data_IF_426729987237
#
_entry.id   IF_426729987237
#
_cell.length_a   1.000
_cell.length_b   1.000
_cell.length_c   1.000
_cell.angle_alpha   90.00
_cell.angle_beta   90.00
_cell.angle_gamma   90.00
#
_symmetry.space_group_name_H-M   'P 1'
#
loop_
_entity.id
_entity.type
_entity.pdbx_description
1 polymer ?
#
# COMPACT_ATOMS: atom_id res chain seq x y z
N UNK A 1 -24.31 -8.75 24.97
CA UNK A 1 -23.08 -8.08 24.55
C UNK A 1 -22.88 -8.62 22.83
N UNK A 2 -22.99 -7.51 22.09
CA UNK A 2 -23.37 -7.86 20.69
C UNK A 2 -21.36 -8.70 20.12
N UNK A 3 -21.54 -9.86 19.89
CA UNK A 3 -20.47 -9.92 19.50
C UNK A 3 -19.77 -9.27 17.71
N UNK A 4 -18.60 -8.97 18.84
CA UNK A 4 -18.33 -7.88 17.29
C UNK A 4 -17.92 -8.91 16.21
N UNK A 5 -18.38 -8.57 14.99
CA UNK A 5 -18.14 -9.12 13.89
C UNK A 5 -16.59 -9.50 13.58
N UNK A 6 -16.09 -10.42 13.19
CA UNK A 6 -14.58 -10.16 12.60
C UNK A 6 -15.00 -9.98 10.90
N UNK A 7 -14.27 -8.94 10.65
CA UNK A 7 -14.45 -8.60 9.43
C UNK A 7 -12.77 -8.75 8.79
N UNK A 8 -13.19 -8.97 7.29
CA UNK A 8 -11.77 -9.53 6.73
C UNK A 8 -11.11 -7.71 5.95
N UNK A 9 -9.63 -7.65 6.27
CA UNK A 9 -9.44 -6.26 5.65
C UNK A 9 -7.71 -6.92 4.57
N UNK A 10 -7.33 -6.16 3.56
CA UNK A 10 -6.71 -6.35 2.90
C UNK A 10 -5.42 -4.99 3.16
N UNK A 11 -4.59 -5.45 2.89
CA UNK A 11 -3.52 -4.27 2.98
C UNK A 11 -2.61 -4.43 1.58
N UNK A 12 -2.05 -3.45 0.90
CA UNK A 12 -0.98 -3.45 -0.06
C UNK A 12 0.50 -2.81 -0.22
N UNK A 13 1.53 -3.10 -0.15
CA UNK A 13 2.57 -2.53 -0.38
C UNK A 13 3.45 -2.71 -1.54
N UNK A 14 4.15 -1.89 -1.56
CA UNK A 14 5.68 -2.06 -2.26
C UNK A 14 6.45 -2.50 -1.69
N UNK A 15 6.53 -2.76 -0.61
CA UNK A 15 7.71 -3.73 0.37
C UNK A 15 6.95 -4.93 1.37
N UNK A 16 8.17 -6.38 1.50
CA UNK A 16 7.74 -6.60 2.21
C UNK A 16 7.59 -6.40 3.72
N UNK A 17 6.21 -6.05 4.23
CA UNK A 17 5.90 -6.42 5.58
C UNK A 17 6.01 -7.56 6.38
N UNK A 18 7.13 -7.14 7.24
CA UNK A 18 7.55 -8.89 8.19
C UNK A 18 6.73 -8.74 8.99
N UNK A 19 6.21 -7.63 9.70
CA UNK A 19 5.15 -7.34 11.00
C UNK A 19 3.91 -6.15 10.81
N UNK A 20 2.64 -6.36 11.26
CA UNK A 20 2.10 -5.55 11.19
C UNK A 20 1.93 -5.07 12.69
N UNK A 21 2.43 -4.13 13.19
CA UNK A 21 2.52 -3.13 14.27
C UNK A 21 1.99 -1.78 14.04
N UNK A 22 1.01 -1.71 14.56
CA UNK A 22 0.21 -0.18 14.71
C UNK A 22 1.11 0.74 14.67
N UNK A 23 1.00 1.43 13.82
CA UNK A 23 2.11 2.57 14.09
C UNK A 23 1.55 3.70 13.70
N UNK A 24 2.36 5.15 13.63
CA UNK A 24 2.03 6.22 13.00
C UNK A 24 2.50 5.84 11.73
N UNK A 25 1.81 6.68 10.74
CA UNK A 25 2.41 6.30 9.05
C UNK A 25 3.12 7.53 8.98
N UNK A 26 4.31 7.34 8.08
CA UNK A 26 5.35 7.80 8.24
C UNK A 26 5.11 8.95 7.03
N UNK A 27 4.38 8.50 5.95
CA UNK A 27 3.66 9.44 4.61
C UNK A 27 2.16 9.65 5.00
N UNK A 28 2.22 10.83 4.91
CA UNK A 28 0.46 11.05 5.41
C UNK A 28 -0.05 12.33 4.64
N UNK A 29 -1.09 12.24 4.38
CA UNK A 29 -1.99 13.93 4.22
C UNK A 29 -1.20 14.52 4.78
N UNK A 30 -1.52 16.45 4.49
CA UNK A 30 -2.18 16.92 5.13
C UNK A 30 -3.08 17.38 5.64
N UNK A 31 -3.17 17.40 7.61
CA UNK A 31 -3.87 17.47 8.24
C UNK A 31 -4.44 16.03 8.74
N UNK A 32 -4.07 15.05 8.54
CA UNK A 32 -4.26 13.67 8.98
C UNK A 32 -3.45 13.49 10.41
N UNK A 33 -4.48 13.03 11.35
CA UNK A 33 -3.97 12.51 12.49
C UNK A 33 -2.35 12.36 12.44
N UNK A 34 -1.27 12.47 13.48
CA UNK A 34 -0.39 12.25 13.56
C UNK A 34 -0.01 11.65 15.24
N UNK A 35 -0.95 11.18 15.63
CA UNK A 35 -0.62 10.64 17.02
C UNK A 35 -1.41 9.33 17.45
N UNK A 36 -2.59 8.71 16.32
CA UNK A 36 -2.73 7.18 16.42
C UNK A 36 -2.33 6.34 15.99
N UNK A 37 -1.67 5.66 16.36
CA UNK A 37 -0.81 4.22 16.50
C UNK A 37 -2.26 2.95 14.95
N UNK A 38 -1.65 3.16 14.07
CA UNK A 38 -2.94 2.41 13.48
C UNK A 38 -1.90 1.18 11.92
N UNK A 39 -2.77 0.31 11.93
CA UNK A 39 -2.51 -0.19 10.30
C UNK A 39 -3.74 0.00 9.23
N UNK A 40 -2.93 1.26 8.25
CA UNK A 40 -3.78 1.61 7.22
C UNK A 40 -3.96 0.30 5.89
N UNK A 41 -5.63 -0.53 6.05
CA UNK A 41 -6.14 -1.31 5.06
C UNK A 41 -7.43 -0.97 4.55
N UNK A 42 -8.31 -1.81 3.91
CA UNK A 42 -9.13 -1.35 3.24
C UNK A 42 -10.18 -2.73 3.28
N UNK A 43 -11.79 -2.84 3.83
CA UNK A 43 -12.36 -3.24 3.78
C UNK A 43 -12.43 -4.40 2.40
N UNK A 44 -12.28 -5.63 2.68
CA UNK A 44 -12.11 -6.78 1.46
C UNK A 44 -13.79 -6.90 1.02
N UNK A 45 -14.18 -6.62 -0.33
CA UNK A 45 -15.25 -6.73 -0.82
C UNK A 45 -15.58 -8.15 -1.80
N UNK A 46 -14.37 -9.08 -1.55
CA UNK A 46 -13.79 -10.43 -1.93
C UNK A 46 -13.31 -10.44 -3.50
N UNK A 47 -13.48 -9.10 -4.14
CA UNK A 47 -12.81 -9.02 -5.40
C UNK A 47 -11.55 -8.89 -5.48
N UNK A 48 -10.46 -9.46 -5.76
CA UNK A 48 -9.05 -9.36 -5.55
C UNK A 48 -8.22 -8.57 -6.45
N UNK A 49 -9.06 -7.88 -7.36
CA UNK A 49 -8.23 -6.53 -8.30
C UNK A 49 -9.27 -5.77 -7.73
N UNK A 50 -10.41 -5.31 -7.36
CA UNK A 50 -10.96 -4.08 -6.74
C UNK A 50 -10.14 -4.14 -5.05
N UNK A 51 -10.36 -4.97 -4.59
CA UNK A 51 -9.62 -5.01 -3.20
C UNK A 51 -8.48 -4.16 -3.61
N UNK A 52 -7.59 -4.45 -3.95
CA UNK A 52 -5.72 -4.29 -4.64
C UNK A 52 -5.85 -2.52 -4.96
N UNK A 53 -7.36 -2.36 -5.98
CA UNK A 53 -7.51 -1.26 -6.61
C UNK A 53 -7.82 -0.05 -5.19
N UNK A 54 -8.63 -0.46 -4.69
CA UNK A 54 -9.16 0.27 -3.29
C UNK A 54 -7.88 0.80 -2.41
N UNK A 55 -7.17 -0.26 -2.01
CA UNK A 55 -5.91 0.19 -1.01
C UNK A 55 -4.69 0.69 -1.85
N UNK A 56 -4.66 0.35 -2.98
CA UNK A 56 -3.84 1.41 -3.60
C UNK A 56 -3.76 2.62 -4.15
N UNK A 57 -5.44 3.08 -4.37
CA UNK A 57 -5.97 4.48 -3.41
C UNK A 57 -5.88 5.15 -1.83
N UNK A 58 -6.29 4.40 -1.35
CA UNK A 58 -6.01 4.44 -0.16
C UNK A 58 -4.42 4.55 0.48
N UNK A 59 -3.71 4.31 -0.62
CA UNK A 59 -2.20 4.74 -0.15
C UNK A 59 -1.48 5.75 -0.76
N UNK A 60 -1.17 7.08 -0.19
CA UNK A 60 -1.02 7.92 -0.76
C UNK A 60 0.24 7.94 -1.97
N UNK A 61 0.33 8.02 -3.32
CA UNK A 61 0.76 8.11 -4.45
C UNK A 61 1.24 7.37 -4.99
N UNK A 62 0.11 6.36 -4.48
CA UNK A 62 0.42 4.60 -5.41
C UNK A 62 0.58 4.87 -6.49
N UNK A 63 -0.34 5.24 -7.00
CA UNK A 63 -0.18 5.21 -8.83
C UNK A 63 0.60 6.09 -9.37
N UNK A 64 1.58 7.24 -8.85
CA UNK A 64 2.85 7.68 -9.20
C UNK A 64 3.91 6.57 -9.29
N UNK A 65 4.02 6.05 -8.27
CA UNK A 65 5.08 5.30 -7.85
C UNK A 65 4.83 3.73 -9.15
N UNK A 66 3.45 3.24 -9.06
CA UNK A 66 3.09 2.50 -10.15
C UNK A 66 4.13 2.96 -11.68
N UNK A 67 3.93 4.17 -11.47
CA UNK A 67 4.00 4.47 -13.30
C UNK A 67 5.59 4.56 -12.63
N UNK A 68 6.28 5.31 -12.47
CA UNK A 68 7.77 5.40 -11.98
C UNK A 68 8.35 4.37 -11.86
N UNK A 69 8.03 2.93 -11.29
CA UNK A 69 8.51 1.66 -11.27
C UNK A 69 8.41 1.26 -12.93
N UNK A 70 7.24 1.31 -13.41
CA UNK A 70 7.35 0.91 -15.29
C UNK A 70 8.25 1.92 -16.08
N UNK A 71 8.31 3.43 -15.64
CA UNK A 71 9.40 4.04 -16.29
C UNK A 71 11.51 3.78 -16.26
N UNK A 72 11.31 2.85 -15.08
CA UNK A 72 12.67 2.38 -14.98
C UNK A 72 13.01 0.97 -15.50
N UNK A 73 12.15 0.18 -16.54
CA UNK A 73 11.62 -0.73 -17.05
C UNK A 73 11.83 -2.05 -16.16
N UNK A 74 10.91 -2.42 -15.15
CA UNK A 74 10.37 -3.22 -14.89
C UNK A 74 8.79 -3.06 -13.93
N UNK A 75 8.48 -4.27 -14.37
CA UNK A 75 7.06 -4.60 -13.64
C UNK A 75 7.39 -4.04 -12.29
N UNK A 76 5.98 -3.71 -11.38
CA UNK A 76 5.67 -3.53 -9.57
C UNK A 76 5.79 -4.72 -9.62
N UNK A 77 5.43 -5.14 -8.29
CA UNK A 77 5.77 -6.03 -7.29
C UNK A 77 5.00 -5.82 -6.09
N UNK A 78 3.62 -6.39 -5.68
CA UNK A 78 2.91 -5.99 -5.11
C UNK A 78 2.87 -6.95 -3.80
N UNK A 79 3.13 -6.67 -2.64
CA UNK A 79 3.13 -7.59 -1.62
C UNK A 79 1.57 -7.77 -1.19
N UNK A 80 0.64 -8.03 -1.20
CA UNK A 80 -1.08 -8.20 -0.58
C UNK A 80 -1.07 -9.13 0.82
N UNK A 81 -1.67 -8.29 1.28
CA UNK A 81 -1.86 -8.94 2.96
C UNK A 81 -3.00 -9.08 3.42
N UNK A 82 -3.68 -10.26 3.84
CA UNK A 82 -5.23 -10.67 3.99
C UNK A 82 -5.30 -10.44 5.61
N UNK A 83 -5.85 -9.78 6.20
CA UNK A 83 -6.12 -10.51 7.85
C UNK A 83 -7.66 -10.32 8.96
N UNK A 84 -8.09 -10.93 9.30
CA UNK A 84 -9.29 -11.05 10.34
C UNK A 84 -8.70 -9.88 11.79
N UNK A 85 -9.65 -9.06 11.98
CA UNK A 85 -9.83 -8.03 13.03
C UNK A 85 -10.98 -8.07 13.39
N UNK A 86 -11.30 -8.05 14.73
CA UNK A 86 -12.59 -7.29 15.35
C UNK A 86 -12.48 -6.12 16.05
N UNK A 87 -11.01 -5.56 15.83
CA UNK A 87 -10.60 -4.15 16.33
C UNK A 87 -10.10 -3.16 15.20
N UNK A 88 -11.07 -2.40 14.84
CA UNK A 88 -11.09 -1.95 13.35
C UNK A 88 -11.52 -0.30 13.92
N UNK A 89 -11.54 0.68 12.59
CA UNK A 89 -12.10 1.70 12.36
C UNK A 89 -12.56 2.30 11.06
N UNK A 90 -13.95 2.18 10.88
CA UNK A 90 -14.52 1.93 9.21
C UNK A 90 -14.33 3.45 8.65
N UNK A 91 -13.97 4.01 7.19
CA UNK A 91 -14.20 4.83 7.10
C UNK A 91 -14.51 6.38 7.38
N UNK A 92 -16.04 6.07 7.87
CA UNK A 92 -16.58 6.89 8.23
C UNK A 92 -16.34 8.04 9.92
N UNK A 93 -15.68 6.16 10.48
CA UNK A 93 -14.74 6.96 12.26
C UNK A 93 -13.63 7.37 11.69
N UNK A 94 -12.85 7.04 10.72
CA UNK A 94 -11.34 7.50 10.42
C UNK A 94 -11.59 8.85 9.81
N UNK A 95 -12.81 9.19 9.09
CA UNK A 95 -12.57 10.57 8.73
C UNK A 95 -12.57 11.54 9.49
N UNK A 96 -12.81 11.22 10.84
CA UNK A 96 -12.71 12.22 11.99
C UNK A 96 -11.16 12.92 12.12
N UNK A 97 -10.11 11.75 11.55
CA UNK A 97 -8.74 11.73 11.58
C UNK A 97 -7.77 11.75 10.37
N UNK A 98 -8.60 11.44 9.10
CA UNK A 98 -8.34 11.60 7.26
C UNK A 98 -9.41 11.88 6.78
N UNK A 99 -9.30 13.00 6.13
CA UNK A 99 -10.41 13.98 5.70
C UNK A 99 -10.87 13.13 4.36
N UNK A 100 -10.12 12.29 3.69
CA UNK A 100 -10.71 11.58 2.69
C UNK A 100 -10.75 10.10 2.59
N UNK A 101 -10.78 9.84 4.16
CA UNK A 101 -11.01 8.31 4.55
C UNK A 101 -12.34 7.48 3.57
N UNK A 102 -13.02 8.72 3.89
CA UNK A 102 -14.60 7.94 2.68
C UNK A 102 -14.18 7.74 1.24
N UNK A 103 -13.42 8.80 1.11
CA UNK A 103 -13.21 8.52 -0.48
C UNK A 103 -12.06 7.37 -0.90
N UNK A 104 -11.22 7.20 0.20
CA UNK A 104 -10.59 6.50 -0.38
C UNK A 104 -10.85 4.29 0.28
N UNK A 105 -11.47 4.80 1.39
CA UNK A 105 -12.37 3.34 1.72
C UNK A 105 -11.19 2.80 2.87
N UNK A 106 -10.72 4.07 3.25
CA UNK A 106 -9.56 3.63 4.40
C UNK A 106 -10.16 3.21 5.64
N UNK A 107 -9.43 2.20 5.83
CA UNK A 107 -10.26 1.41 7.53
C UNK A 107 -8.90 1.21 8.31
N UNK A 108 -8.90 1.34 9.69
CA UNK A 108 -7.79 1.45 10.43
C UNK A 108 -7.92 -0.30 11.24
N UNK A 109 -7.15 -0.69 11.07
CA UNK A 109 -6.83 -1.29 12.30
C UNK A 109 -6.27 -0.81 13.47
N UNK A 110 -6.59 -1.35 14.70
CA UNK A 110 -5.60 -0.57 16.26
C UNK A 110 -4.97 -0.86 16.88
N UNK A 111 -4.78 -3.02 16.47
CA UNK A 111 -3.89 -4.01 17.05
C UNK A 111 -3.41 -4.58 16.16
N UNK A 112 -2.54 -5.48 16.61
CA UNK A 112 -1.90 -6.47 16.00
C UNK A 112 -2.80 -7.43 15.12
N UNK A 113 -2.58 -7.78 14.07
CA UNK A 113 -3.35 -8.73 13.35
C UNK A 113 -2.46 -10.01 13.98
N UNK A 114 -3.73 -10.95 14.64
CA UNK A 114 -2.97 -12.39 15.30
C UNK A 114 -2.23 -13.18 14.39
N UNK A 115 -2.80 -13.10 12.68
CA UNK A 115 -2.50 -13.75 11.83
C UNK A 115 -2.76 -13.08 10.39
N UNK A 116 -1.42 -12.92 9.37
CA UNK A 116 -2.15 -12.90 8.18
C UNK A 116 -2.00 -13.50 6.94
N UNK A 117 -2.20 -13.82 5.74
CA UNK A 117 -2.11 -14.25 4.26
C UNK A 117 -1.23 -13.20 3.88
N UNK A 118 -0.09 -13.57 3.17
CA UNK A 118 0.70 -13.04 2.58
C UNK A 118 1.04 -13.72 0.96
N UNK A 119 0.33 -12.99 -0.04
CA UNK A 119 0.86 -12.96 -1.37
C UNK A 119 1.41 -11.83 -2.27
N UNK A 120 2.35 -12.53 -3.26
CA UNK A 120 2.94 -11.68 -3.81
C UNK A 120 2.29 -11.79 -5.55
N UNK A 121 2.70 -10.50 -5.81
CA UNK A 121 1.75 -10.09 -7.10
C UNK A 121 2.77 -9.49 -8.42
N UNK A 122 2.34 -9.86 -9.40
CA UNK A 122 3.72 -8.98 -10.47
C UNK A 122 2.24 -8.35 -10.88
N UNK A 123 2.80 -6.75 -11.45
CA UNK A 123 1.59 -5.87 -12.21
C UNK A 123 2.00 -6.01 -13.24
N UNK A 124 1.41 -6.96 -14.10
CA UNK A 124 1.70 -7.25 -15.61
C UNK A 124 1.25 -5.87 -16.34
N UNK A 125 -0.04 -5.07 -16.12
CA UNK A 125 -0.34 -3.87 -17.00
C UNK A 125 -1.30 -3.20 -15.88
N UNK A 126 -1.29 -1.70 -15.80
CA UNK A 126 -2.46 -1.40 -14.98
C UNK A 126 -2.88 0.02 -16.10
N UNK A 127 -4.09 0.88 -15.17
CA UNK A 127 -4.66 2.12 -16.08
C UNK A 127 -4.73 3.26 -14.96
N UNK A 128 -3.70 4.29 -14.38
CA UNK A 128 -3.95 4.99 -14.01
C UNK A 128 -5.07 6.48 -14.53
N UNK A 129 -5.38 7.02 -13.75
CA UNK A 129 -6.23 8.31 -14.51
C UNK A 129 -5.86 9.74 -13.56
N UNK A 130 -5.42 10.90 -13.62
CA UNK A 130 -5.35 12.31 -12.96
C UNK A 130 -6.33 12.49 -12.77
N UNK A 131 -6.96 13.04 -11.59
CA UNK A 131 -7.93 13.42 -10.46
C UNK A 131 -7.60 14.44 -9.79
N UNK A 132 -8.14 14.90 -9.19
CA UNK A 132 -7.98 16.51 -8.22
C UNK A 132 -8.72 15.91 -7.02
N UNK A 133 -8.12 15.99 -5.83
CA UNK A 133 -8.88 15.86 -4.94
C UNK A 133 -9.60 17.09 -4.31
N UNK A 134 -10.32 17.31 -3.20
CA UNK A 134 -11.16 18.04 -2.70
C UNK A 134 -10.88 19.42 -2.55
N UNK A 135 -9.41 19.33 -2.26
CA UNK A 135 -8.13 20.87 -2.57
C UNK A 135 -7.63 20.87 -3.74
N UNK A 136 -8.34 20.44 -4.75
CA UNK A 136 -7.24 20.74 -6.20
C UNK A 136 -5.85 20.36 -5.96
N UNK A 137 -5.43 19.01 -4.99
CA UNK A 137 -4.55 18.32 -5.29
C UNK A 137 -4.50 17.35 -6.52
N UNK A 138 -3.86 17.27 -7.27
CA UNK A 138 -3.74 16.46 -8.83
C UNK A 138 -3.02 15.29 -7.61
N UNK A 139 -3.28 13.94 -8.35
CA UNK A 139 -3.10 12.44 -7.63
C UNK A 139 -3.43 11.69 -9.30
N UNK A 140 -2.46 10.48 -9.03
CA UNK A 140 -2.69 9.88 -10.14
C UNK A 140 -3.96 8.55 -9.59
N UNK A 141 -4.55 8.21 -9.49
CA UNK A 141 -5.64 7.16 -9.28
C UNK A 141 -5.79 5.92 -10.13
N UNK A 142 -5.57 4.84 -9.87
CA UNK A 142 -5.38 3.25 -10.22
C UNK A 142 -6.77 3.20 -10.32
N UNK A 143 -7.08 2.81 -12.13
CA UNK A 143 -8.40 2.56 -12.01
C UNK A 143 -8.88 1.15 -12.73
N UNK A 144 -7.75 0.35 -13.17
CA UNK A 144 -7.47 -0.86 -14.02
C UNK A 144 -5.96 -1.37 -13.04
N UNK A 145 -5.88 -2.94 -13.15
CA UNK A 145 -4.69 -3.77 -12.48
C UNK A 145 -4.90 -5.26 -12.83
N UNK A 146 -4.08 -5.26 -13.68
CA UNK A 146 -3.61 -6.90 -13.93
C UNK A 146 -2.61 -7.59 -12.74
N UNK A 147 -3.19 -8.63 -12.18
CA UNK A 147 -2.03 -8.91 -11.40
C UNK A 147 -1.97 -10.55 -11.88
N UNK A 148 -0.67 -11.25 -12.30
CA UNK A 148 0.14 -12.00 -11.68
C UNK A 148 0.53 -12.68 -10.70
N UNK A 149 -0.57 -13.88 -9.73
CA UNK A 149 0.49 -14.41 -8.74
C UNK A 149 1.77 -14.74 -9.01
N UNK A 150 2.57 -14.86 -8.19
CA UNK A 150 4.06 -15.15 -7.76
C UNK A 150 4.02 -16.49 -7.35
N UNK A 151 5.15 -17.15 -7.64
CA UNK A 151 5.70 -18.56 -7.23
C UNK A 151 6.40 -17.91 -5.77
N UNK A 152 7.14 -17.28 -6.14
CA UNK A 152 8.06 -16.90 -4.98
C UNK A 152 7.95 -15.25 -4.47
N UNK A 153 8.24 -14.81 -3.58
CA UNK A 153 8.14 -13.64 -3.19
C UNK A 153 9.21 -13.29 -3.29
N UNK A 154 9.03 -12.21 -4.15
CA UNK A 154 10.30 -10.68 -4.60
C UNK A 154 9.86 -9.86 -4.55
N UNK A 155 11.04 -8.65 -4.07
CA UNK A 155 10.70 -7.47 -3.72
C UNK A 155 11.17 -6.22 -4.70
N UNK A 156 10.73 -5.29 -5.12
CA UNK A 156 10.95 -4.56 -6.33
C UNK A 156 12.72 -4.05 -5.75
N UNK A 157 12.93 -3.89 -4.77
CA UNK A 157 14.49 -3.78 -4.92
C UNK A 157 15.42 -5.15 -5.19
N UNK A 158 15.09 -5.73 -5.35
CA UNK A 158 15.54 -7.69 -6.14
C UNK A 158 15.49 -6.95 -7.75
N UNK A 159 14.59 -6.61 -7.87
CA UNK A 159 14.30 -6.17 -9.40
C UNK A 159 14.99 -5.14 -9.84
N UNK A 160 15.23 -4.07 -9.36
CA UNK A 160 15.72 -2.68 -9.00
C UNK A 160 17.13 -3.13 -9.20
N UNK A 161 17.66 -4.02 -8.25
CA UNK A 161 18.74 -4.31 -8.69
C UNK A 161 19.46 -5.25 -9.59
N UNK A 162 18.88 -6.27 -9.88
CA UNK A 162 18.83 -6.77 -11.46
C UNK A 162 18.99 -6.14 -12.69
N UNK A 163 18.25 -4.73 -12.63
CA UNK A 163 18.32 -4.13 -13.85
C UNK A 163 19.75 -3.47 -14.10
N UNK A 164 19.68 -2.93 -12.93
CA UNK A 164 20.91 -1.92 -13.33
C UNK A 164 22.01 -2.42 -12.67
N UNK A 165 22.32 -3.88 -12.12
CA UNK A 165 23.42 -4.71 -12.10
C UNK A 165 24.32 -3.93 -10.64
N UNK A 166 23.21 -3.98 -9.78
CA UNK A 166 23.54 -3.88 -8.59
C UNK A 166 23.88 -4.71 -7.28
N UNK A 167 24.83 -5.33 -6.98
CA UNK A 167 25.42 -6.25 -6.00
C UNK A 167 24.64 -6.12 -5.02
N UNK A 168 24.70 -7.09 -4.06
CA UNK A 168 23.71 -7.38 -2.69
C UNK A 168 24.30 -6.47 -1.57
N UNK A 169 25.49 -5.72 -1.82
CA UNK A 169 26.18 -4.47 -1.04
C UNK A 169 25.26 -3.25 -0.96
N UNK A 170 24.58 -3.13 -2.18
CA UNK A 170 23.64 -1.51 -2.35
C UNK A 170 22.01 -2.40 -1.81
N UNK A 171 21.65 -3.33 -1.73
CA UNK A 171 20.93 -3.84 -0.73
C UNK A 171 20.80 -3.90 0.39
N UNK A 172 22.11 -3.91 0.96
CA UNK A 172 22.65 -4.11 2.21
C UNK A 172 22.16 -2.16 2.79
N UNK A 173 22.84 -1.57 2.08
CA UNK A 173 22.71 0.07 2.17
C UNK A 173 21.43 0.63 2.15
N UNK A 174 20.74 0.01 1.49
CA UNK A 174 19.27 0.56 1.07
C UNK A 174 18.30 0.41 2.31
N UNK A 175 18.35 -1.12 2.63
CA UNK A 175 17.86 -1.41 3.88
C UNK A 175 18.63 -0.84 5.16
N UNK A 176 19.78 -0.86 5.44
CA UNK A 176 20.62 0.37 6.68
C UNK A 176 19.93 1.50 6.62
N UNK A 177 19.80 2.15 5.64
CA UNK A 177 19.19 3.46 5.11
C UNK A 177 17.25 3.62 6.07
N UNK A 178 16.99 2.46 5.86
CA UNK A 178 15.64 2.28 6.01
C UNK A 178 14.57 2.76 5.16
N UNK A 179 14.59 3.03 4.27
CA UNK A 179 13.62 3.46 2.87
C UNK A 179 13.06 2.62 2.67
N UNK A 180 11.88 2.63 2.31
CA UNK A 180 11.12 1.72 1.69
C UNK A 180 10.98 2.44 0.30
N UNK A 181 10.80 1.17 -0.60
CA UNK A 181 10.87 1.22 -2.04
C UNK A 181 9.93 2.09 -2.40
N UNK A 182 8.56 2.40 -1.82
CA UNK A 182 7.68 3.79 -2.50
C UNK A 182 8.57 4.85 -2.23
N UNK A 183 8.78 5.20 -0.99
CA UNK A 183 9.56 6.60 -1.23
C UNK A 183 10.83 6.75 -1.69
N UNK A 184 11.41 5.73 -2.27
CA UNK A 184 13.05 5.66 -2.73
C UNK A 184 12.69 6.02 -4.28
N UNK A 185 10.98 5.47 -5.23
CA UNK A 185 10.29 5.59 -6.56
C UNK A 185 10.30 6.47 -6.43
N UNK A 186 9.20 7.71 -5.34
CA UNK A 186 9.35 9.25 -5.72
C UNK A 186 10.10 9.91 -5.28
N UNK A 187 11.66 9.64 -5.28
CA UNK A 187 12.49 10.17 -5.46
C UNK A 187 13.28 10.45 -6.38
N UNK A 188 12.49 9.24 -7.43
CA UNK A 188 13.82 8.79 -8.62
C UNK A 188 13.16 9.93 -9.33
N UNK A 189 13.54 11.23 -10.21
CA UNK A 189 13.07 12.36 -11.05
C UNK A 189 12.89 11.51 -12.00
N UNK A 190 12.06 12.15 -13.25
CA UNK A 190 12.05 11.65 -14.39
C UNK A 190 12.49 12.67 -15.58
#
# INVERSE_FOLDING_TARGET
MSKMRKQKFIHVSFDLVSDFEPRIPSNRAKDEDAIKKRICCILSKGSLQDDVIHALNASPCAGEVLQRIVSHGFDPVLHVYEFQSTKYMFPWEVQEYVPDAIYSGECWLLEKPKSFIHKCYNVSSFKTESVKDFYENKWEAVVNIQLEKMKKNETNWERYCHIYGFGYKFLRVVHDMNISFKTFALSLDL
#
